data_IF_585317894373
#
_entry.id   IF_585317894373
#
_cell.length_a   1.000
_cell.length_b   1.000
_cell.length_c   1.000
_cell.angle_alpha   90.00
_cell.angle_beta   90.00
_cell.angle_gamma   90.00
#
_symmetry.space_group_name_H-M   'P 1'
#
loop_
_entity.id
_entity.type
_entity.pdbx_description
1 polymer ?
#
# COMPACT_ATOMS: atom_id res chain seq x y z
N UNK A 1 -16.67 -9.41 -6.63
CA UNK A 1 -16.14 -8.06 -6.58
C UNK A 1 -14.86 -7.92 -6.00
N UNK A 2 -14.11 -8.57 -5.21
CA UNK A 2 -13.25 -8.05 -4.92
C UNK A 2 -11.83 -8.62 -5.25
N UNK A 3 -12.56 -9.72 -5.90
CA UNK A 3 -11.28 -10.42 -6.69
C UNK A 3 -11.39 -9.66 -8.34
N UNK A 4 -11.93 -8.35 -8.62
CA UNK A 4 -12.00 -7.26 -9.65
C UNK A 4 -11.35 -7.01 -9.68
N UNK A 5 -11.65 -6.04 -7.81
CA UNK A 5 -10.79 -4.68 -7.85
C UNK A 5 -9.32 -5.46 -7.64
N UNK A 6 -8.69 -6.37 -6.80
CA UNK A 6 -7.16 -6.51 -6.88
C UNK A 6 -7.03 -6.62 -8.08
N UNK A 7 -7.72 -7.24 -9.25
CA UNK A 7 -6.91 -7.81 -10.50
C UNK A 7 -6.98 -6.36 -11.13
N UNK A 8 -7.61 -5.57 -10.89
CA UNK A 8 -7.40 -3.94 -11.55
C UNK A 8 -5.95 -3.18 -10.93
N UNK A 9 -5.89 -3.39 -9.23
CA UNK A 9 -5.03 -2.74 -9.02
C UNK A 9 -3.88 -3.56 -9.66
N UNK A 10 -3.56 -4.48 -9.67
CA UNK A 10 -2.60 -5.29 -9.65
C UNK A 10 -1.83 -4.73 -11.36
N UNK A 11 -3.28 -4.63 -12.36
CA UNK A 11 -2.75 -3.80 -13.86
C UNK A 11 -2.86 -2.70 -13.38
N UNK A 12 -2.78 -1.93 -12.95
CA UNK A 12 -2.52 -0.59 -12.17
C UNK A 12 -0.98 -0.42 -11.98
N UNK A 13 -0.98 -1.20 -10.76
CA UNK A 13 0.73 -1.35 -10.33
C UNK A 13 1.89 -2.18 -11.88
N UNK A 14 1.35 -2.95 -12.35
CA UNK A 14 1.96 -3.05 -13.64
C UNK A 14 2.63 -2.10 -14.14
N UNK A 15 1.23 -0.80 -14.45
CA UNK A 15 1.85 -0.63 -15.96
C UNK A 15 2.60 0.49 -14.68
N UNK A 16 2.13 1.28 -13.86
CA UNK A 16 2.54 2.55 -13.19
C UNK A 16 4.10 2.25 -12.57
N UNK A 17 4.18 1.40 -11.96
CA UNK A 17 5.30 1.06 -11.60
C UNK A 17 6.47 0.00 -12.15
N UNK A 18 7.35 0.81 -12.68
CA UNK A 18 7.97 -0.37 -13.43
C UNK A 18 8.95 -0.76 -12.65
N UNK A 19 9.78 -2.32 -13.02
CA UNK A 19 10.66 -2.70 -11.90
C UNK A 19 12.00 -2.49 -11.62
N UNK A 20 12.33 -1.54 -12.94
CA UNK A 20 13.34 -0.68 -12.26
C UNK A 20 13.34 0.27 -11.38
N UNK A 21 12.41 1.15 -11.53
CA UNK A 21 11.61 1.87 -10.62
C UNK A 21 11.31 1.63 -9.11
N UNK A 22 11.02 0.50 -9.19
CA UNK A 22 10.28 -0.05 -7.87
C UNK A 22 11.79 -0.94 -7.31
N UNK A 23 12.71 -1.20 -7.90
CA UNK A 23 13.77 -1.40 -7.11
C UNK A 23 14.56 -0.85 -6.82
N UNK A 24 14.66 0.83 -7.26
CA UNK A 24 15.42 1.88 -6.51
C UNK A 24 14.54 2.24 -5.67
N UNK A 25 13.30 2.18 -5.57
CA UNK A 25 12.22 2.97 -4.41
C UNK A 25 12.50 2.34 -3.35
N UNK A 26 12.34 0.65 -3.22
CA UNK A 26 12.22 -0.20 -2.49
C UNK A 26 13.31 0.02 -1.39
N UNK A 27 12.67 -0.25 -0.15
CA UNK A 27 13.52 -0.25 1.25
C UNK A 27 13.74 -1.49 1.54
N UNK A 28 14.76 -1.69 2.38
CA UNK A 28 15.39 -2.96 3.04
C UNK A 28 14.50 -3.25 4.10
N UNK A 29 13.82 -2.19 5.42
CA UNK A 29 12.45 -2.44 6.13
C UNK A 29 11.05 -2.92 5.30
N UNK A 30 10.66 -2.83 4.17
CA UNK A 30 10.03 -3.01 3.47
C UNK A 30 9.94 -4.25 2.34
N UNK A 31 10.83 -4.30 1.92
CA UNK A 31 10.62 -5.79 1.14
C UNK A 31 10.75 -7.19 1.87
N UNK A 32 10.07 -7.92 1.40
CA UNK A 32 9.59 -9.19 1.80
C UNK A 32 7.97 -8.96 3.01
N UNK A 33 7.95 -7.68 2.94
CA UNK A 33 6.93 -7.47 3.76
C UNK A 33 5.53 -7.53 3.42
N UNK A 34 4.56 -7.98 4.28
CA UNK A 34 3.12 -8.09 3.77
C UNK A 34 2.49 -6.95 4.53
N UNK A 35 1.87 -6.10 4.31
CA UNK A 35 1.34 -4.88 4.50
C UNK A 35 -0.36 -5.00 4.42
N UNK A 36 -1.54 -4.87 5.39
CA UNK A 36 -2.48 -5.50 5.22
C UNK A 36 -3.68 -3.63 5.11
N UNK A 37 -4.03 -3.62 4.21
CA UNK A 37 -5.06 -2.54 4.43
C UNK A 37 -5.95 -2.79 4.32
N UNK A 38 -6.96 -1.90 6.13
CA UNK A 38 -8.30 -2.11 6.26
C UNK A 38 -9.20 -1.19 5.58
N UNK A 39 -9.91 -1.09 4.81
CA UNK A 39 -10.89 -0.17 4.79
C UNK A 39 -11.92 -0.58 4.95
N UNK A 40 -12.20 0.26 6.28
CA UNK A 40 -13.07 -0.45 7.82
C UNK A 40 -14.88 0.24 6.84
N UNK A 41 -15.42 1.19 6.73
CA UNK A 41 -16.81 1.51 6.36
C UNK A 41 -17.12 0.55 5.42
N UNK A 42 -16.41 -0.04 4.46
CA UNK A 42 -16.87 -0.91 3.19
C UNK A 42 -15.95 -1.84 3.33
N UNK A 43 -15.76 -2.47 4.20
CA UNK A 43 -15.32 -3.57 4.82
C UNK A 43 -14.16 -4.51 3.49
N UNK A 44 -13.30 -3.76 3.21
CA UNK A 44 -12.54 -4.22 2.21
C UNK A 44 -11.45 -4.25 2.93
N UNK A 45 -10.97 -5.21 3.04
CA UNK A 45 -9.05 -5.67 2.86
C UNK A 45 -8.54 -6.38 1.85
N UNK A 46 -7.30 -5.47 2.00
CA UNK A 46 -6.34 -6.12 0.87
C UNK A 46 -4.67 -5.94 1.20
N UNK A 47 -3.86 -6.95 1.17
CA UNK A 47 -2.82 -7.64 1.32
C UNK A 47 -1.53 -6.77 -0.02
N UNK A 48 -0.81 -6.13 0.44
CA UNK A 48 0.02 -6.03 -0.04
C UNK A 48 1.14 -6.62 -0.25
N UNK A 49 1.85 -7.34 -0.82
CA UNK A 49 3.06 -7.93 -0.30
C UNK A 49 4.58 -7.52 -1.68
N UNK A 50 5.54 -6.90 -0.97
CA UNK A 50 6.25 -6.04 -1.65
C UNK A 50 7.56 -7.16 -1.86
N UNK A 51 7.42 -7.90 -3.19
CA UNK A 51 8.29 -8.98 -3.92
C UNK A 51 9.69 -8.25 -4.30
N UNK A 52 10.49 -9.06 -4.36
CA UNK A 52 11.64 -8.27 -4.80
C UNK A 52 11.71 -7.73 -6.05
N UNK A 53 11.04 -7.66 -7.29
CA UNK A 53 10.58 -6.97 -8.35
C UNK A 53 9.37 -6.50 -8.15
N UNK A 54 8.40 -6.36 -7.45
CA UNK A 54 7.21 -6.12 -7.98
C UNK A 54 6.24 -5.94 -6.56
N UNK A 55 5.57 -4.96 -6.55
CA UNK A 55 4.27 -4.85 -5.15
C UNK A 55 2.95 -6.08 -6.43
N UNK A 56 2.62 -7.22 -5.61
CA UNK A 56 1.33 -7.59 -5.88
C UNK A 56 0.16 -7.50 -4.64
N UNK A 57 -1.03 -7.29 -5.55
CA UNK A 57 -1.87 -7.62 -3.77
C UNK A 57 -2.75 -8.57 -3.77
N UNK A 58 -2.67 -9.49 -3.04
CA UNK A 58 -3.08 -11.17 -2.37
C UNK A 58 -4.95 -10.57 -2.05
N UNK A 59 -5.65 -11.65 -1.61
CA UNK A 59 -6.92 -11.61 -1.17
C UNK A 59 -6.97 -11.76 0.40
N UNK A 60 -5.45 -12.59 0.28
CA UNK A 60 -5.04 -13.30 2.07
C UNK A 60 -4.06 -13.30 2.12
N UNK A 61 -3.76 -13.61 3.00
CA UNK A 61 -2.42 -14.05 3.42
C UNK A 61 -2.24 -14.25 4.77
N UNK A 62 -1.41 -15.27 5.11
CA UNK A 62 -1.28 -15.75 7.13
C UNK A 62 -0.09 -15.34 7.82
N UNK A 63 0.36 -14.52 7.28
CA UNK A 63 1.41 -13.16 8.13
C UNK A 63 1.04 -11.99 6.94
N UNK A 64 1.22 -11.01 8.29
CA UNK A 64 1.24 -9.28 7.73
C UNK A 64 2.66 -8.96 9.04
N UNK A 65 2.34 -8.01 8.36
CA UNK A 65 4.12 -7.06 8.98
C UNK A 65 3.67 -5.87 10.08
N UNK A 66 2.36 -5.49 8.94
CA UNK A 66 1.80 -3.98 9.38
C UNK A 66 0.41 -3.89 8.67
N UNK A 67 -0.54 -3.46 10.01
CA UNK A 67 -1.57 -2.83 9.37
C UNK A 67 -1.93 -1.65 9.16
N UNK A 68 -2.43 -1.14 8.06
CA UNK A 68 -3.33 0.23 8.27
C UNK A 68 -4.66 -0.35 8.04
N UNK A 69 -5.47 0.68 8.68
CA UNK A 69 -6.86 0.58 9.07
C UNK A 69 -7.72 2.08 9.07
N UNK A 70 -8.76 2.52 8.71
CA UNK A 70 -9.39 3.52 8.16
C UNK A 70 -10.51 3.41 7.23
N UNK A 71 -11.15 4.73 7.36
CA UNK A 71 -12.16 5.14 5.90
C UNK A 71 -11.69 5.17 4.84
N UNK A 72 -12.78 4.87 3.88
CA UNK A 72 -12.32 5.20 2.38
C UNK A 72 -11.85 6.90 2.54
N UNK A 73 -12.93 7.66 3.08
CA UNK A 73 -12.11 9.02 2.93
C UNK A 73 -11.13 9.42 3.55
N UNK A 74 -10.43 8.75 4.61
CA UNK A 74 -9.51 8.92 5.23
C UNK A 74 -8.28 8.21 4.16
N UNK A 75 -8.22 7.73 3.39
CA UNK A 75 -7.04 6.61 2.30
C UNK A 75 -6.97 7.48 1.20
N UNK A 76 -8.80 8.05 1.23
CA UNK A 76 -8.32 8.86 -0.19
C UNK A 76 -7.62 10.25 -0.02
N UNK A 77 -7.55 10.91 1.33
CA UNK A 77 -7.21 12.31 1.88
C UNK A 77 -5.79 11.74 1.82
N UNK A 78 -5.32 10.90 2.15
CA UNK A 78 -3.99 10.34 2.14
C UNK A 78 -3.57 10.56 0.78
N UNK A 79 -3.95 9.99 -0.14
CA UNK A 79 -3.50 9.57 -1.35
C UNK A 79 -3.28 10.91 -2.08
N UNK A 80 -4.76 11.96 -1.55
CA UNK A 80 -4.17 12.96 -2.43
C UNK A 80 -3.33 14.32 -1.77
N UNK A 81 -2.81 13.58 -0.70
CA UNK A 81 -1.10 14.14 -0.57
C UNK A 81 -0.10 13.47 -1.05
N UNK A 82 -0.35 13.04 -2.33
CA UNK A 82 0.65 12.44 -2.39
C UNK A 82 0.92 11.32 -1.66
N UNK A 83 0.93 11.01 -0.73
CA UNK A 83 1.64 10.01 0.53
C UNK A 83 2.38 10.15 1.21
N UNK A 84 2.40 11.34 1.45
CA UNK A 84 3.39 12.91 1.98
C UNK A 84 3.20 12.09 3.70
N UNK A 85 1.94 11.84 4.14
CA UNK A 85 2.20 11.94 5.80
C UNK A 85 1.11 10.85 5.72
N UNK A 86 1.55 9.64 6.17
CA UNK A 86 0.53 8.45 6.95
C UNK A 86 0.29 9.07 8.53
N UNK A 87 1.32 9.54 8.85
CA UNK A 87 1.17 9.23 10.51
C UNK A 87 -0.20 10.64 11.01
N UNK A 88 -0.03 11.20 10.03
CA UNK A 88 -1.11 12.66 10.33
C UNK A 88 -2.61 12.42 10.22
N UNK A 89 -2.80 11.91 9.22
CA UNK A 89 -3.67 10.96 8.27
C UNK A 89 -4.58 10.44 9.33
N UNK A 90 -5.75 10.43 9.54
CA UNK A 90 -6.45 9.69 10.40
C UNK A 90 -6.59 8.18 9.51
N UNK A 91 -5.56 7.51 10.03
CA UNK A 91 -5.45 6.20 9.74
C UNK A 91 -4.53 5.68 11.11
N UNK A 92 -4.84 4.31 11.33
CA UNK A 92 -4.59 3.71 12.39
C UNK A 92 -3.28 2.85 11.57
N UNK A 93 -2.31 2.95 12.33
CA UNK A 93 -1.23 2.09 12.36
C UNK A 93 -1.02 1.02 13.25
N UNK A 94 -0.77 -0.45 13.20
CA UNK A 94 -0.58 -1.12 13.50
C UNK A 94 0.65 -2.20 13.21
N UNK A 95 1.50 -2.47 14.00
CA UNK A 95 2.54 -3.19 13.66
C UNK A 95 4.30 -2.72 13.57
N UNK A 96 4.99 -3.56 12.78
CA UNK A 96 6.24 -3.01 13.14
C UNK A 96 6.25 -1.69 12.31
N UNK A 97 6.86 -0.07 12.98
CA UNK A 97 6.86 0.98 13.38
C UNK A 97 8.01 1.29 11.93
N UNK A 98 9.17 0.73 11.67
CA UNK A 98 9.92 0.60 11.11
C UNK A 98 9.32 0.75 9.77
N UNK A 99 9.17 -0.49 9.26
CA UNK A 99 8.15 -1.00 8.37
C UNK A 99 7.55 0.01 7.48
N UNK A 100 6.50 0.46 8.89
CA UNK A 100 5.59 1.31 8.03
C UNK A 100 6.24 2.72 7.59
N UNK A 101 7.30 2.86 8.51
CA UNK A 101 7.95 4.30 7.97
C UNK A 101 8.60 4.65 6.64
N UNK A 102 8.79 2.94 6.24
CA UNK A 102 9.22 3.05 4.92
C UNK A 102 8.47 2.64 3.68
N UNK A 103 7.03 2.23 4.08
CA UNK A 103 5.90 2.47 3.49
C UNK A 103 5.47 3.85 3.15
N UNK A 104 5.83 4.78 4.19
CA UNK A 104 4.98 6.26 4.30
C UNK A 104 5.63 6.80 2.80
N UNK A 105 7.53 6.31 3.19
CA UNK A 105 8.65 7.07 2.05
C UNK A 105 8.25 6.07 0.81
N UNK A 106 7.81 5.08 0.48
CA UNK A 106 7.88 4.27 -0.38
C UNK A 106 6.23 4.99 -1.41
N UNK A 107 5.59 5.37 -0.70
CA UNK A 107 4.14 5.85 -1.44
C UNK A 107 4.32 7.38 -1.43
N UNK A 108 5.13 8.18 -0.84
CA UNK A 108 5.32 9.32 -1.10
C UNK A 108 6.40 9.62 -2.47
N UNK A 109 7.70 8.45 -2.23
CA UNK A 109 8.59 8.99 -3.36
C UNK A 109 7.63 7.78 -5.04
N UNK A 110 7.13 7.11 -5.22
CA UNK A 110 6.48 6.48 -5.89
C UNK A 110 5.38 6.58 -6.75
N UNK A 111 4.78 7.87 -5.54
CA UNK A 111 3.77 8.43 -6.18
C UNK A 111 2.07 7.38 -6.85
N UNK A 112 2.66 6.22 -6.70
CA UNK A 112 1.62 5.43 -6.51
C UNK A 112 0.01 5.34 -6.47
N UNK A 113 0.10 5.85 -4.95
CA UNK A 113 -1.67 5.97 -4.76
C UNK A 113 -2.38 7.15 -5.25
N UNK A 114 -1.58 7.95 -5.70
CA UNK A 114 -2.83 8.71 -6.71
C UNK A 114 -3.09 7.95 -8.10
N UNK A 115 -2.28 7.27 -8.55
CA UNK A 115 -2.70 6.33 -9.92
C UNK A 115 -3.74 5.65 -9.57
N UNK A 116 -3.73 4.59 -8.24
CA UNK A 116 -4.53 3.74 -7.69
C UNK A 116 -5.81 4.71 -7.62
N UNK A 117 -5.91 5.49 -6.78
CA UNK A 117 -7.15 5.81 -6.12
C UNK A 117 -7.82 7.28 -7.01
N UNK A 118 -7.13 8.06 -7.40
CA UNK A 118 -7.28 9.11 -8.55
C UNK A 118 -7.34 9.12 -9.80
#
# INVERSE_FOLDING_TARGET
MKEKIIESINKVLSSGLSTKLYKELIHENLAAKIIKISIEDISLELFLNFEEEKISVLTDSDHIDVEISGTLSSFIFYASTGGSDLFSSKITITGDIESANALNSFFKESNILRIIII
#
